data_IF_060961150804
#
_entry.id   IF_060961150804
#
_cell.length_a   1.000
_cell.length_b   1.000
_cell.length_c   1.000
_cell.angle_alpha   90.00
_cell.angle_beta   90.00
_cell.angle_gamma   90.00
#
_symmetry.space_group_name_H-M   'P 1'
#
loop_
_entity.id
_entity.type
_entity.pdbx_description
1 polymer ?
#
# COMPACT_ATOMS: atom_id res chain seq x y z
N UNK A 1 30.29 16.78 23.45
CA UNK A 1 29.97 15.74 23.53
C UNK A 1 29.73 14.93 22.50
N UNK A 2 30.30 13.85 22.22
CA UNK A 2 30.12 12.99 21.25
C UNK A 2 28.47 12.39 21.20
N UNK A 3 27.31 12.59 20.97
CA UNK A 3 26.37 12.01 20.68
C UNK A 3 26.20 10.30 20.27
N UNK A 4 25.91 9.71 21.24
CA UNK A 4 25.34 8.37 21.29
C UNK A 4 24.63 7.81 19.76
N UNK A 5 25.20 7.89 18.80
CA UNK A 5 24.44 7.61 17.62
C UNK A 5 23.55 6.50 17.17
N UNK A 6 22.30 6.70 17.33
CA UNK A 6 21.40 5.19 17.47
C UNK A 6 22.30 4.31 16.28
N UNK A 7 22.68 3.08 16.87
CA UNK A 7 22.87 2.09 15.47
C UNK A 7 22.05 1.19 14.56
N UNK A 8 20.77 1.75 15.37
CA UNK A 8 19.58 0.93 14.76
C UNK A 8 19.37 0.97 13.15
N UNK A 9 18.95 0.04 12.28
CA UNK A 9 18.14 0.66 11.27
C UNK A 9 17.03 1.67 11.05
N UNK A 10 16.57 2.30 10.30
CA UNK A 10 15.61 3.19 10.68
C UNK A 10 14.72 3.13 9.73
N UNK A 11 12.90 3.28 9.86
CA UNK A 11 11.93 3.01 8.69
C UNK A 11 11.19 4.09 9.40
N UNK A 12 10.73 4.76 8.25
CA UNK A 12 9.91 5.61 8.43
C UNK A 12 8.40 5.36 7.53
N UNK A 13 7.27 4.88 8.14
CA UNK A 13 6.18 4.43 7.72
C UNK A 13 4.62 5.86 7.53
N UNK A 14 3.92 5.65 6.45
CA UNK A 14 3.32 6.68 6.18
C UNK A 14 1.63 5.93 6.62
N UNK A 15 0.40 6.46 7.04
CA UNK A 15 -0.60 6.29 7.13
C UNK A 15 -0.74 4.92 8.55
N UNK A 16 0.06 5.13 9.84
CA UNK A 16 -0.01 4.47 11.19
C UNK A 16 -1.12 4.27 11.94
N UNK A 17 -2.45 5.15 11.70
CA UNK A 17 -3.35 5.37 12.56
C UNK A 17 -3.73 3.89 13.04
N UNK A 18 -4.55 4.01 14.64
CA UNK A 18 -4.52 2.49 15.08
C UNK A 18 -5.91 1.68 14.40
N UNK A 19 -5.20 0.40 14.20
CA UNK A 19 -6.09 -0.72 14.02
C UNK A 19 -6.04 -0.66 12.16
N UNK A 20 -4.77 0.00 11.78
CA UNK A 20 -4.49 0.02 9.97
C UNK A 20 -3.31 -0.51 10.15
N UNK A 21 -2.89 -0.95 8.80
CA UNK A 21 -1.69 -1.82 8.10
C UNK A 21 -0.59 -1.25 8.82
N UNK A 22 -1.11 0.32 8.51
CA UNK A 22 0.44 0.97 8.95
C UNK A 22 1.27 0.55 10.06
N UNK A 23 -0.10 0.72 11.04
CA UNK A 23 0.00 0.56 12.80
C UNK A 23 0.93 -1.04 12.72
N UNK A 24 0.33 -1.66 12.21
CA UNK A 24 0.44 -3.12 12.50
C UNK A 24 2.53 -3.41 12.02
N UNK A 25 2.46 -2.82 10.69
CA UNK A 25 3.97 -2.71 10.24
C UNK A 25 4.61 -1.64 11.18
N UNK A 26 4.03 -1.12 12.09
CA UNK A 26 5.26 -0.15 12.59
C UNK A 26 5.89 -1.56 13.69
N UNK A 27 4.74 -1.54 14.78
CA UNK A 27 4.88 -2.30 15.44
C UNK A 27 6.12 -3.72 15.28
N UNK A 28 5.21 -3.72 14.22
CA UNK A 28 7.00 -5.29 13.76
C UNK A 28 7.83 -4.65 13.44
N UNK A 29 8.26 -3.76 12.47
CA UNK A 29 9.08 -3.22 12.85
C UNK A 29 9.79 -2.72 14.07
N UNK A 30 9.57 -2.40 14.79
CA UNK A 30 10.23 -2.00 16.45
C UNK A 30 10.33 -3.44 17.06
N UNK A 31 9.14 -4.42 16.83
CA UNK A 31 9.63 -5.74 17.20
C UNK A 31 10.94 -6.41 16.61
N UNK A 32 11.51 -6.18 15.52
CA UNK A 32 12.47 -6.25 14.72
C UNK A 32 14.19 -5.08 14.99
N UNK A 33 13.73 -4.31 16.29
CA UNK A 33 14.97 -3.77 16.79
C UNK A 33 14.73 -2.54 15.80
N UNK A 34 14.18 -2.47 14.85
CA UNK A 34 14.39 -0.78 14.11
C UNK A 34 14.18 0.61 14.93
N UNK A 35 14.54 1.21 14.55
CA UNK A 35 14.03 2.91 15.11
C UNK A 35 12.73 3.01 14.08
N UNK A 36 11.76 3.37 14.59
CA UNK A 36 10.38 3.48 13.62
C UNK A 36 9.83 4.93 13.82
N UNK A 37 9.82 5.64 12.76
CA UNK A 37 9.27 6.90 12.61
C UNK A 37 7.70 6.19 12.26
N UNK A 38 6.60 6.20 13.00
CA UNK A 38 5.43 6.49 12.29
C UNK A 38 4.35 7.41 12.66
N UNK A 39 3.66 7.61 10.84
CA UNK A 39 3.00 9.29 10.68
C UNK A 39 1.69 8.59 10.99
N UNK A 40 1.04 10.30 11.27
CA UNK A 40 -0.56 9.98 10.36
C UNK A 40 -0.69 11.50 10.54
N UNK A 41 -1.71 11.95 10.38
CA UNK A 41 -2.51 13.05 9.71
C UNK A 41 -2.66 13.97 11.33
N UNK A 42 -2.97 12.89 12.29
CA UNK A 42 -3.22 13.58 13.44
C UNK A 42 -2.27 12.81 14.51
N UNK A 43 -0.83 12.66 15.11
CA UNK A 43 0.01 12.49 15.96
C UNK A 43 -0.88 11.85 17.38
N UNK A 44 -2.22 12.61 17.63
CA UNK A 44 -2.76 11.60 18.83
C UNK A 44 -3.09 10.52 18.43
N UNK A 45 -3.61 9.81 16.86
CA UNK A 45 -3.60 8.39 16.24
C UNK A 45 -3.31 7.77 16.55
N UNK A 46 -1.60 8.06 17.11
CA UNK A 46 -0.58 7.20 16.96
C UNK A 46 0.09 7.11 18.60
N UNK A 47 -0.85 7.27 19.59
CA UNK A 47 -0.49 7.24 21.28
C UNK A 47 -0.07 5.63 21.64
N UNK A 48 -1.28 5.02 20.93
CA UNK A 48 -0.90 3.47 21.08
C UNK A 48 0.72 2.95 20.48
N UNK A 49 0.94 3.38 19.62
CA UNK A 49 2.50 3.41 19.29
C UNK A 49 3.59 4.03 19.93
N UNK A 50 3.27 5.44 20.18
CA UNK A 50 4.07 6.17 20.76
C UNK A 50 4.54 5.79 22.84
N UNK A 51 3.74 4.93 23.04
CA UNK A 51 3.56 4.17 24.14
C UNK A 51 4.35 3.16 24.33
N UNK A 52 5.14 2.12 23.38
CA UNK A 52 5.93 1.19 22.95
C UNK A 52 7.66 2.13 22.39
N UNK A 53 7.84 3.54 22.58
CA UNK A 53 8.55 4.16 22.63
C UNK A 53 9.17 4.17 20.66
N UNK A 54 7.88 4.24 19.69
CA UNK A 54 7.90 4.19 18.59
C UNK A 54 7.70 6.16 18.29
N UNK A 55 8.93 6.57 17.41
CA UNK A 55 8.79 7.99 17.54
C UNK A 55 7.50 8.62 16.54
N UNK A 56 6.36 9.36 16.98
CA UNK A 56 5.19 9.55 16.14
C UNK A 56 5.55 11.13 15.55
N UNK A 57 4.62 10.83 14.64
CA UNK A 57 4.70 12.65 13.67
C UNK A 57 3.79 12.40 12.98
N UNK A 58 3.67 13.75 12.81
CA UNK A 58 2.45 14.49 11.82
C UNK A 58 2.97 14.60 10.43
N UNK A 59 1.84 13.52 9.58
CA UNK A 59 2.01 13.86 8.42
C UNK A 59 0.74 13.53 7.70
N UNK A 60 0.22 15.01 6.60
CA UNK A 60 -1.00 15.04 5.65
C UNK A 60 0.06 14.55 4.47
N UNK A 61 0.16 13.56 4.01
CA UNK A 61 0.94 12.94 2.72
C UNK A 61 0.41 14.19 1.27
N UNK A 62 -0.41 14.15 1.50
CA UNK A 62 -1.15 15.30 0.06
C UNK A 62 -1.02 16.43 0.35
N UNK A 63 -0.28 16.77 1.22
CA UNK A 63 0.13 18.30 1.83
C UNK A 63 1.67 18.42 1.45
N UNK A 64 2.35 19.10 0.48
CA UNK A 64 3.53 19.14 0.26
C UNK A 64 4.80 19.92 1.71
N UNK A 65 3.83 20.93 2.44
CA UNK A 65 4.32 21.80 3.47
C UNK A 65 4.25 20.57 4.85
N UNK A 66 3.56 19.78 4.84
CA UNK A 66 3.50 18.90 5.82
C UNK A 66 4.68 17.72 5.50
N UNK A 67 4.56 17.06 4.09
CA UNK A 67 6.11 16.07 3.81
C UNK A 67 7.48 17.31 4.20
N UNK A 68 7.70 18.34 3.72
CA UNK A 68 8.47 19.05 4.14
C UNK A 68 9.20 18.77 5.55
N UNK A 69 8.29 19.44 6.02
CA UNK A 69 7.94 19.23 7.78
C UNK A 69 8.78 17.85 8.39
N UNK A 70 8.32 17.06 7.79
CA UNK A 70 8.04 15.54 8.26
C UNK A 70 9.84 15.68 7.85
N UNK A 71 9.89 15.32 6.81
CA UNK A 71 11.64 15.11 6.30
C UNK A 71 12.42 16.11 6.86
N UNK A 72 12.28 17.50 7.29
CA UNK A 72 13.32 17.86 8.43
C UNK A 72 13.42 17.44 9.17
N UNK A 73 12.44 17.19 10.62
CA UNK A 73 12.06 16.75 11.29
C UNK A 73 12.89 14.90 11.62
N UNK A 74 12.88 14.41 10.67
CA UNK A 74 13.58 13.01 10.36
C UNK A 74 14.80 13.28 10.11
N UNK A 75 15.27 14.03 9.37
CA UNK A 75 16.78 14.19 9.04
C UNK A 75 17.45 15.06 10.12
N UNK A 76 16.56 15.79 10.69
CA UNK A 76 17.24 15.98 12.32
C UNK A 76 17.40 15.25 12.90
N UNK A 77 16.61 14.40 13.20
CA UNK A 77 16.82 13.04 13.87
C UNK A 77 17.47 11.85 13.81
N UNK A 78 17.73 12.16 12.66
CA UNK A 78 18.99 10.67 11.88
C UNK A 78 20.02 11.15 12.25
N UNK A 79 20.62 12.74 12.10
CA UNK A 79 21.54 13.67 11.87
C UNK A 79 22.12 13.06 10.50
N UNK A 80 23.94 12.87 10.71
CA UNK A 80 24.27 12.29 9.51
C UNK A 80 24.13 11.00 8.25
N UNK A 81 22.84 10.24 9.70
CA UNK A 81 22.64 9.22 8.53
C UNK A 81 21.79 9.18 7.73
N UNK A 82 21.39 8.26 6.87
CA UNK A 82 20.36 8.28 6.34
C UNK A 82 19.12 7.42 6.84
N UNK A 83 17.88 7.18 5.75
CA UNK A 83 16.55 6.33 6.31
C UNK A 83 16.94 5.57 6.02
N UNK A 84 16.89 4.35 6.55
CA UNK A 84 17.39 2.33 5.49
C UNK A 84 15.79 2.11 4.76
N UNK A 85 14.35 2.65 5.55
CA UNK A 85 13.30 2.09 5.14
C UNK A 85 12.23 3.42 5.04
N UNK A 86 11.62 3.39 3.88
CA UNK A 86 10.63 4.18 3.50
C UNK A 86 9.32 3.50 3.08
N UNK A 87 8.23 3.48 4.00
CA UNK A 87 7.31 2.57 3.70
C UNK A 87 6.00 3.35 3.37
N UNK A 88 5.86 3.97 2.06
CA UNK A 88 4.46 4.50 1.81
C UNK A 88 3.04 3.49 1.50
N UNK A 89 2.58 3.33 2.69
CA UNK A 89 1.06 2.54 3.06
C UNK A 89 0.28 3.64 3.66
N UNK A 90 -0.01 4.98 3.67
CA UNK A 90 -0.76 5.93 3.50
C UNK A 90 -1.77 5.55 1.98
N UNK A 91 -3.30 5.86 2.15
CA UNK A 91 -3.97 5.56 0.89
C UNK A 91 -5.57 5.67 1.14
N UNK A 92 -6.57 5.74 0.33
CA UNK A 92 -7.71 5.89 0.45
C UNK A 92 -8.31 4.93 -0.68
N UNK A 93 -9.85 4.07 -0.55
CA UNK A 93 -10.35 3.60 -1.36
C UNK A 93 -11.90 4.43 -2.14
N UNK A 94 -11.88 4.22 -2.88
CA UNK A 94 -13.51 4.81 -3.89
C UNK A 94 -13.81 3.70 -4.44
N UNK A 95 -14.73 3.35 -3.61
CA UNK A 95 -15.84 2.09 -4.43
C UNK A 95 -17.16 2.89 -4.60
N UNK A 96 -16.88 3.09 -6.07
CA UNK A 96 -18.43 3.84 -7.15
C UNK A 96 -18.37 3.17 -8.36
N UNK A 97 -19.42 2.80 -9.06
CA UNK A 97 -19.32 2.29 -10.58
C UNK A 97 -18.64 3.74 -11.36
N UNK A 98 -18.05 3.03 -12.11
CA UNK A 98 -16.88 3.86 -13.18
C UNK A 98 -17.60 4.90 -13.87
N UNK A 99 -18.83 5.21 -14.44
CA UNK A 99 -19.61 5.63 -15.04
C UNK A 99 -20.40 7.08 -14.18
N UNK A 100 -20.25 6.69 -12.67
CA UNK A 100 -20.82 7.74 -12.05
C UNK A 100 -19.62 8.32 -10.73
N UNK A 101 -18.67 8.37 -11.23
CA UNK A 101 -17.52 8.89 -10.20
C UNK A 101 -17.73 10.51 -10.22
N UNK A 102 -17.68 10.89 -9.06
CA UNK A 102 -17.19 12.35 -8.49
C UNK A 102 -15.92 12.41 -9.15
N UNK A 103 -15.29 13.27 -10.08
CA UNK A 103 -13.99 13.83 -10.53
C UNK A 103 -13.00 14.49 -9.28
N UNK A 104 -13.65 15.28 -8.41
CA UNK A 104 -13.19 15.86 -7.23
C UNK A 104 -12.47 14.40 -6.32
N UNK A 105 -13.77 13.57 -5.88
CA UNK A 105 -13.01 12.18 -5.35
C UNK A 105 -11.96 11.48 -6.20
N UNK A 106 -12.15 11.62 -7.74
CA UNK A 106 -11.37 10.64 -8.35
C UNK A 106 -9.96 11.59 -8.34
N UNK A 107 -9.77 13.16 -8.11
CA UNK A 107 -8.61 13.61 -8.19
C UNK A 107 -7.97 13.43 -6.65
N UNK A 108 -8.48 13.40 -6.14
CA UNK A 108 -8.24 13.17 -3.92
C UNK A 108 -7.62 11.82 -3.80
N UNK A 109 -8.36 11.04 -4.77
CA UNK A 109 -8.16 9.38 -4.75
C UNK A 109 -6.43 9.25 -5.33
N UNK A 110 -6.48 10.14 -6.25
CA UNK A 110 -4.66 10.31 -6.97
C UNK A 110 -3.84 11.01 -6.44
N UNK A 111 -4.64 11.86 -5.57
CA UNK A 111 -3.36 13.00 -4.75
C UNK A 111 -2.93 12.07 -3.41
N UNK A 112 -3.39 10.93 -2.91
CA UNK A 112 -3.16 10.59 -1.81
C UNK A 112 -2.37 9.29 -2.40
N UNK A 113 -2.98 8.09 -3.11
CA UNK A 113 -2.24 6.91 -3.53
C UNK A 113 -1.42 6.95 -4.68
N UNK A 114 -1.34 8.22 -5.49
CA UNK A 114 -0.12 8.17 -6.36
C UNK A 114 0.69 9.36 -6.01
N UNK A 115 0.20 10.53 -6.27
CA UNK A 115 1.27 11.60 -6.06
C UNK A 115 1.49 12.00 -4.74
N UNK A 116 1.02 11.73 -3.70
CA UNK A 116 1.79 12.06 -2.42
C UNK A 116 3.14 11.05 -2.63
N UNK A 117 2.87 9.67 -3.09
CA UNK A 117 3.82 8.72 -2.84
C UNK A 117 5.16 9.31 -3.99
N UNK A 118 4.89 9.45 -5.15
CA UNK A 118 5.61 10.53 -5.83
C UNK A 118 6.03 11.38 -5.16
N UNK A 119 5.65 12.06 -4.35
CA UNK A 119 6.33 13.22 -3.37
C UNK A 119 7.09 12.64 -2.49
N UNK A 120 6.44 11.97 -1.42
CA UNK A 120 7.34 11.30 -0.39
C UNK A 120 8.52 10.23 -1.28
N UNK A 121 8.76 9.91 -2.54
CA UNK A 121 9.94 9.07 -2.71
C UNK A 121 11.02 10.51 -3.11
N UNK A 122 10.39 11.54 -3.87
CA UNK A 122 11.33 12.94 -4.30
C UNK A 122 11.94 13.19 -2.72
N UNK A 123 11.07 13.62 -1.87
CA UNK A 123 11.76 14.22 -0.75
C UNK A 123 13.20 13.26 0.04
N UNK A 124 12.34 12.18 -0.01
CA UNK A 124 13.19 11.49 0.93
C UNK A 124 14.39 10.39 0.25
N UNK A 125 14.26 10.62 -1.22
CA UNK A 125 15.72 10.13 -1.61
C UNK A 125 16.84 9.98 -1.48
N UNK A 126 17.23 11.52 -0.94
CA UNK A 126 18.48 11.83 -0.39
C UNK A 126 19.11 11.44 0.99
N UNK A 127 17.96 11.03 1.56
CA UNK A 127 18.31 10.08 2.47
C UNK A 127 18.50 8.83 2.46
N UNK A 128 17.41 8.19 1.57
CA UNK A 128 17.40 6.78 1.29
C UNK A 128 19.35 6.31 0.53
N UNK A 129 19.19 7.37 -0.26
CA UNK A 129 20.54 7.58 -1.26
C UNK A 129 21.84 6.84 0.01
N UNK A 130 21.49 8.09 0.77
CA UNK A 130 22.95 7.88 1.57
C UNK A 130 23.36 6.90 2.77
N UNK A 131 21.88 5.81 3.05
CA UNK A 131 21.75 4.71 3.82
C UNK A 131 22.01 3.44 2.29
N UNK A 132 21.65 3.30 1.25
CA UNK A 132 21.46 2.84 0.58
C UNK A 132 20.44 1.51 0.81
N UNK A 133 19.20 2.64 0.95
CA UNK A 133 17.90 2.07 1.51
C UNK A 133 16.98 1.38 0.79
N UNK A 134 15.86 0.78 1.19
CA UNK A 134 14.30 0.77 0.53
C UNK A 134 13.26 1.51 0.39
N UNK A 135 12.66 1.30 -0.39
CA UNK A 135 11.18 2.26 -0.60
C UNK A 135 10.72 0.76 -1.03
N UNK A 136 9.28 0.72 -0.18
CA UNK A 136 8.31 -0.22 0.13
C UNK A 136 7.38 0.12 -0.28
N UNK A 137 6.54 -0.28 -1.11
CA UNK A 137 4.98 0.59 -1.91
C UNK A 137 4.17 -0.51 -1.59
N UNK A 138 3.28 -0.09 -0.48
CA UNK A 138 1.84 -0.78 -0.07
C UNK A 138 0.82 -0.90 -1.62
N UNK A 139 1.33 -1.54 -2.35
CA UNK A 139 0.89 -1.71 -3.57
C UNK A 139 -1.12 -2.72 -3.55
N UNK A 140 -1.92 -3.36 -4.30
CA UNK A 140 -2.73 -3.32 -4.18
C UNK A 140 -2.93 -4.69 -5.47
N UNK A 141 -4.00 -6.11 -4.81
CA UNK A 141 -4.13 -6.48 -6.35
C UNK A 141 -4.88 -6.49 -7.24
N UNK A 142 -5.62 -5.02 -6.57
CA UNK A 142 -6.68 -4.48 -7.42
C UNK A 142 -5.84 -3.62 -8.64
N UNK A 143 -4.98 -3.22 -8.42
CA UNK A 143 -3.85 -2.41 -9.73
C UNK A 143 -4.02 -3.67 -10.66
N UNK A 144 -3.98 -5.41 -10.09
CA UNK A 144 -3.74 -5.76 -11.32
C UNK A 144 -5.07 -6.43 -12.00
N UNK A 145 -6.04 -6.52 -11.40
CA UNK A 145 -6.85 -7.37 -11.95
C UNK A 145 -8.32 -6.30 -12.11
N UNK A 146 -9.05 -6.61 -13.25
CA UNK A 146 -10.75 -5.64 -13.00
C UNK A 146 -11.87 -5.59 -11.94
N UNK A 147 -11.23 -5.05 -10.52
CA UNK A 147 -12.12 -5.36 -9.49
C UNK A 147 -13.53 -4.18 -9.63
N UNK A 148 -14.64 -4.88 -10.12
CA UNK A 148 -15.37 -4.52 -10.23
C UNK A 148 -16.18 -2.80 -9.13
N UNK A 149 -16.16 -2.00 -9.83
CA UNK A 149 -16.97 -0.65 -8.76
C UNK A 149 -15.54 -0.18 -8.15
N UNK A 150 -14.50 -0.68 -8.55
CA UNK A 150 -13.23 0.08 -8.02
C UNK A 150 -12.34 0.81 -9.15
N UNK A 151 -12.77 1.12 -9.95
CA UNK A 151 -12.25 1.79 -11.45
C UNK A 151 -11.07 2.83 -10.99
N UNK A 152 -11.26 3.58 -10.43
CA UNK A 152 -10.33 4.94 -9.50
C UNK A 152 -9.20 4.25 -9.07
N UNK A 153 -9.58 3.81 -7.78
CA UNK A 153 -8.61 3.23 -6.71
C UNK A 153 -7.96 1.67 -7.88
N UNK A 154 -8.50 1.03 -8.51
CA UNK A 154 -7.92 0.03 -9.26
C UNK A 154 -6.31 1.23 -10.03
N UNK A 155 -7.30 2.02 -10.88
CA UNK A 155 -5.97 2.62 -11.71
C UNK A 155 -4.81 3.38 -11.19
N UNK A 156 -5.39 3.92 -9.81
CA UNK A 156 -4.30 4.39 -8.67
C UNK A 156 -3.55 3.43 -8.52
N UNK A 157 -3.86 2.42 -8.15
CA UNK A 157 -2.84 1.35 -7.50
C UNK A 157 -1.77 0.66 -8.86
N UNK A 158 -2.45 0.52 -10.23
CA UNK A 158 -1.94 -0.03 -11.09
C UNK A 158 -1.17 1.22 -11.60
N UNK A 159 -1.39 2.24 -11.66
CA UNK A 159 -0.04 3.71 -11.73
C UNK A 159 1.14 3.41 -10.57
N UNK A 160 0.75 3.46 -9.20
CA UNK A 160 1.71 3.21 -8.00
C UNK A 160 2.57 1.63 -8.82
N UNK A 161 2.12 0.80 -9.23
CA UNK A 161 2.84 -0.20 -9.37
C UNK A 161 3.80 0.00 -10.53
N UNK A 162 3.59 0.62 -11.90
CA UNK A 162 4.14 1.05 -13.07
C UNK A 162 5.24 2.23 -12.70
N UNK A 163 4.88 2.96 -11.68
CA UNK A 163 5.93 4.26 -11.46
C UNK A 163 6.94 3.22 -10.44
N UNK A 164 6.56 2.25 -9.77
CA UNK A 164 7.52 1.60 -8.79
C UNK A 164 8.62 1.05 -9.59
N UNK A 165 8.01 0.03 -10.27
CA UNK A 165 9.33 -0.66 -11.51
C UNK A 165 10.21 0.43 -12.01
N UNK A 166 9.34 1.55 -13.15
CA UNK A 166 10.36 2.83 -12.90
C UNK A 166 11.53 3.14 -12.07
N UNK A 167 11.05 3.26 -11.16
CA UNK A 167 11.60 3.64 -9.91
C UNK A 167 13.12 2.73 -9.59
N UNK A 168 12.38 1.51 -9.33
CA UNK A 168 13.24 0.92 -8.93
C UNK A 168 14.28 0.73 -9.79
N UNK A 169 14.76 0.64 -11.47
CA UNK A 169 15.57 1.14 -12.69
C UNK A 169 16.28 2.21 -12.26
N UNK A 170 15.81 3.12 -12.00
CA UNK A 170 15.80 4.58 -11.62
C UNK A 170 17.10 4.72 -10.64
N UNK A 171 16.54 4.08 -9.48
CA UNK A 171 17.30 4.08 -8.33
C UNK A 171 18.44 3.02 -7.76
N UNK A 172 18.41 2.04 -8.88
CA UNK A 172 19.57 0.67 -8.49
C UNK A 172 20.85 1.28 -8.88
N UNK A 173 21.05 2.13 -9.23
CA UNK A 173 22.87 2.69 -9.53
C UNK A 173 23.26 3.33 -8.44
N UNK A 174 22.61 4.17 -7.45
CA UNK A 174 22.30 4.53 -6.06
C UNK A 174 22.46 3.23 -5.26
N UNK A 175 21.97 2.19 -5.40
CA UNK A 175 21.78 1.38 -4.60
C UNK A 175 20.84 0.94 -3.56
N UNK A 176 19.51 1.92 -3.91
CA UNK A 176 18.41 2.34 -3.48
C UNK A 176 17.29 1.01 -3.88
N UNK A 177 16.77 -0.06 -2.88
CA UNK A 177 15.84 -0.56 -3.53
C UNK A 177 15.07 -0.34 -3.51
N UNK A 178 13.54 -0.81 -4.20
CA UNK A 178 12.32 -0.19 -4.39
C UNK A 178 11.38 -2.03 -4.52
N UNK A 179 10.72 -1.93 -3.49
CA UNK A 179 9.70 -3.00 -3.16
C UNK A 179 8.59 -2.89 -3.38
N UNK A 180 8.13 -3.85 -4.04
CA UNK A 180 6.12 -3.65 -4.34
C UNK A 180 5.39 -4.63 -3.62
N UNK A 181 4.72 -4.40 -2.56
CA UNK A 181 3.68 -5.27 -2.17
C UNK A 181 2.39 -5.30 -2.57
N UNK A 182 1.94 -6.69 -3.34
CA UNK A 182 1.15 -6.29 -3.91
C UNK A 182 -0.06 -6.99 -2.63
N UNK A 183 -1.12 -6.60 -2.66
CA UNK A 183 -1.60 -6.19 -0.88
C UNK A 183 -2.88 -6.72 -1.27
N UNK A 184 -3.49 -8.38 -1.12
CA UNK A 184 -4.83 -8.77 -1.03
C UNK A 184 -5.82 -8.66 0.00
N UNK A 185 -6.66 -9.06 0.51
CA UNK A 185 -7.32 -9.06 1.43
C UNK A 185 -6.98 -8.48 2.65
N UNK A 186 -7.17 -7.64 3.24
CA UNK A 186 -6.49 -7.38 4.75
C UNK A 186 -7.24 -6.51 5.45
N UNK A 187 -7.47 -7.27 6.62
CA UNK A 187 -8.02 -6.24 7.70
C UNK A 187 -8.21 -5.04 8.12
N UNK A 188 -8.90 -4.08 7.79
CA UNK A 188 -8.13 -2.29 7.53
C UNK A 188 -9.74 -1.84 7.35
N UNK A 189 -8.57 -0.40 7.91
CA UNK A 189 -10.18 0.71 7.75
C UNK A 189 -10.49 1.16 6.73
N UNK A 190 -10.13 0.98 5.31
CA UNK A 190 -9.85 1.19 4.27
C UNK A 190 -11.19 0.97 3.55
N UNK A 191 -12.18 0.35 4.13
CA UNK A 191 -13.35 -0.12 3.44
C UNK A 191 -14.28 0.64 4.33
N UNK A 192 -13.72 1.68 5.48
CA UNK A 192 -15.30 2.59 6.11
C UNK A 192 -15.76 3.56 5.59
N UNK A 193 -15.49 3.90 4.04
CA UNK A 193 -16.76 4.67 3.97
C UNK A 193 -17.84 4.12 3.29
N UNK A 194 -19.03 3.82 3.63
CA UNK A 194 -19.96 3.55 3.38
C UNK A 194 -20.46 4.78 1.96
N UNK A 195 -20.83 3.59 1.09
CA UNK A 195 -21.83 4.68 -0.29
C UNK A 195 -22.51 3.87 -0.84
N UNK A 196 -23.93 4.63 -1.30
CA UNK A 196 -24.66 4.27 -1.59
C UNK A 196 -24.81 4.43 -3.23
N UNK A 197 -25.83 3.87 -4.05
CA UNK A 197 -25.82 4.26 -5.45
C UNK A 197 -26.60 5.36 -5.31
N UNK A 198 -26.17 5.87 -6.55
CA UNK A 198 -26.98 6.88 -7.00
C UNK A 198 -28.73 6.91 -6.96
N UNK A 199 -29.89 7.06 -6.86
CA UNK A 199 -30.93 7.44 -6.84
C UNK A 199 -31.62 6.77 -8.09
N UNK A 200 -30.91 7.54 -9.29
CA UNK A 200 -30.73 7.10 -11.04
C UNK A 200 -29.91 6.18 -11.26
N UNK A 201 -29.35 5.40 -10.01
CA UNK A 201 -28.39 4.73 -10.79
C UNK A 201 -28.51 3.32 -11.71
N UNK A 202 -27.82 3.54 -12.90
CA UNK A 202 -28.10 2.39 -13.74
C UNK A 202 -27.56 0.74 -13.49
N UNK A 203 -26.92 0.81 -12.28
CA UNK A 203 -26.70 -0.64 -11.51
C UNK A 203 -27.82 -0.57 -10.18
N UNK A 204 -28.93 -0.15 -10.33
CA UNK A 204 -29.71 -0.58 -9.13
C UNK A 204 -30.63 -1.76 -9.29
N UNK A 205 -30.66 -2.00 -10.43
CA UNK A 205 -30.88 -3.81 -10.27
C UNK A 205 -29.88 -4.68 -9.52
N UNK A 206 -29.02 -4.07 -9.01
CA UNK A 206 -27.86 -4.93 -8.55
C UNK A 206 -27.05 -4.51 -7.34
N UNK A 207 -27.89 -3.71 -6.63
CA UNK A 207 -27.81 -2.87 -5.75
C UNK A 207 -26.90 -3.96 -4.29
N UNK A 208 -27.95 -5.02 -4.04
CA UNK A 208 -27.21 -5.93 -3.45
C UNK A 208 -26.26 -6.49 -3.68
N UNK A 209 -25.29 -6.38 -4.96
CA UNK A 209 -24.13 -6.63 -5.14
C UNK A 209 -22.61 -5.84 -5.09
N UNK A 210 -23.30 -4.39 -5.30
CA UNK A 210 -23.04 -2.98 -5.20
C UNK A 210 -22.62 -3.38 -3.59
N UNK A 211 -23.86 -3.47 -2.91
CA UNK A 211 -23.44 -3.30 -1.18
C UNK A 211 -22.69 -4.43 -0.62
N UNK A 212 -22.67 -5.62 -0.98
CA UNK A 212 -21.57 -6.82 -1.08
C UNK A 212 -20.45 -6.56 -1.18
N UNK A 213 -19.89 -5.23 -2.57
CA UNK A 213 -18.61 -5.21 -2.81
C UNK A 213 -17.93 -4.17 -2.21
N UNK A 214 -18.65 -3.54 -1.29
CA UNK A 214 -18.13 -2.06 -0.52
C UNK A 214 -17.45 -3.58 0.47
N UNK A 215 -17.78 -3.98 1.09
CA UNK A 215 -17.12 -4.93 2.24
C UNK A 215 -16.31 -6.48 1.95
N UNK A 216 -16.72 -6.34 0.77
CA UNK A 216 -16.13 -7.67 -0.02
C UNK A 216 -14.47 -7.94 0.22
N UNK A 217 -13.59 -6.96 0.19
CA UNK A 217 -12.19 -6.64 0.61
C UNK A 217 -11.98 -7.44 1.75
N UNK A 218 -12.77 -7.26 2.77
CA UNK A 218 -12.84 -8.19 4.42
C UNK A 218 -13.57 -9.41 4.75
N UNK A 219 -14.13 -9.76 3.64
CA UNK A 219 -14.35 -10.64 3.42
C UNK A 219 -13.23 -12.25 3.57
N UNK A 220 -13.52 -12.64 4.86
CA UNK A 220 -11.82 -13.75 4.93
C UNK A 220 -10.55 -13.12 4.95
N UNK A 221 -10.45 -11.94 5.45
CA UNK A 221 -9.25 -11.43 4.76
C UNK A 221 -8.02 -11.46 5.90
N UNK A 222 -6.88 -11.50 5.45
CA UNK A 222 -5.83 -11.75 6.93
C UNK A 222 -5.73 -10.88 7.93
N UNK A 223 -5.35 -11.04 8.82
CA UNK A 223 -5.26 -10.26 10.04
C UNK A 223 -4.40 -9.08 9.61
N UNK A 224 -4.49 -7.69 9.86
CA UNK A 224 -3.36 -7.29 9.69
C UNK A 224 -2.05 -7.26 10.41
N UNK A 225 -1.77 -8.44 11.84
CA UNK A 225 -0.88 -8.46 12.67
C UNK A 225 0.02 -9.41 11.70
N UNK A 226 -0.85 -10.49 10.96
CA UNK A 226 -0.17 -11.73 10.54
C UNK A 226 0.43 -11.21 8.78
N UNK A 227 -0.16 -10.23 8.31
CA UNK A 227 0.11 -9.44 7.09
C UNK A 227 1.94 -8.72 7.75
N UNK A 228 1.57 -8.16 8.63
CA UNK A 228 3.01 -7.58 9.17
C UNK A 228 3.86 -8.29 9.04
N UNK A 229 3.53 -9.32 10.00
CA UNK A 229 4.77 -9.99 10.53
C UNK A 229 5.36 -11.03 9.28
N UNK A 230 4.45 -11.38 8.04
CA UNK A 230 5.13 -11.50 6.96
C UNK A 230 5.55 -10.69 5.80
N UNK A 231 5.21 -9.70 5.62
CA UNK A 231 5.43 -9.02 4.91
C UNK A 231 6.79 -7.97 5.53
N UNK A 232 6.87 -7.88 6.66
CA UNK A 232 8.17 -7.48 7.17
C UNK A 232 9.12 -8.20 7.41
N UNK A 233 9.09 -9.46 7.43
CA UNK A 233 9.95 -10.73 7.49
C UNK A 233 10.83 -11.04 6.21
N UNK A 234 9.51 -10.60 4.84
CA UNK A 234 10.10 -10.40 3.35
C UNK A 234 11.21 -9.20 3.32
N UNK A 235 10.70 -8.48 3.91
CA UNK A 235 11.29 -6.70 3.41
C UNK A 235 13.00 -6.78 4.24
N UNK A 236 12.62 -7.57 5.40
CA UNK A 236 14.24 -7.46 6.08
C UNK A 236 15.56 -8.38 5.34
N UNK A 237 14.33 -9.93 5.39
CA UNK A 237 15.02 -10.77 5.48
C UNK A 237 15.32 -11.67 4.06
N UNK A 238 14.83 -11.10 3.24
CA UNK A 238 14.21 -11.76 1.55
C UNK A 238 13.28 -12.86 1.91
N UNK A 239 13.56 -13.53 0.50
CA UNK A 239 13.05 -14.89 0.87
C UNK A 239 13.86 -15.94 0.88
N UNK A 240 13.87 -16.77 2.59
CA UNK A 240 14.65 -17.47 2.87
C UNK A 240 14.13 -18.73 1.83
N UNK A 241 14.01 -20.13 1.29
CA UNK A 241 15.00 -21.02 1.16
C UNK A 241 15.75 -21.28 0.21
N UNK A 242 15.39 -20.82 -1.21
CA UNK A 242 15.90 -20.80 -2.32
C UNK A 242 17.78 -20.25 -2.30
N UNK A 243 17.76 -19.40 -1.42
CA UNK A 243 19.30 -18.95 -1.77
C UNK A 243 20.45 -19.92 -1.75
N UNK A 244 20.29 -21.22 -1.24
CA UNK A 244 21.34 -22.27 -1.98
C UNK A 244 21.17 -22.65 -3.38
N UNK A 245 20.25 -22.77 -3.82
CA UNK A 245 20.15 -23.25 -5.30
C UNK A 245 20.43 -22.38 -6.00
N UNK A 246 20.06 -21.01 -6.08
CA UNK A 246 20.69 -19.99 -7.01
C UNK A 246 21.15 -18.67 -6.21
N UNK A 247 22.52 -18.55 -6.20
CA UNK A 247 23.95 -17.50 -6.12
C UNK A 247 23.82 -16.12 -6.36
N UNK A 248 23.18 -16.14 -7.43
CA UNK A 248 22.70 -14.61 -7.96
C UNK A 248 21.61 -13.81 -7.84
N UNK A 249 20.06 -14.99 -6.95
CA UNK A 249 19.27 -14.33 -6.53
C UNK A 249 19.26 -13.70 -5.28
N UNK A 250 20.64 -12.96 -4.59
CA UNK A 250 21.23 -12.32 -3.73
C UNK A 250 20.31 -10.70 -3.53
N UNK A 251 19.18 -10.50 -4.54
CA UNK A 251 18.48 -9.84 -3.92
C UNK A 251 17.45 -9.43 -3.20
N UNK A 252 17.21 -8.21 -2.32
CA UNK A 252 15.83 -7.90 -2.08
C UNK A 252 14.70 -7.97 -2.76
N UNK A 253 13.04 -8.83 -2.99
CA UNK A 253 12.21 -9.42 -3.44
C UNK A 253 11.76 -7.66 -4.11
N UNK A 254 11.82 -7.65 -5.03
CA UNK A 254 11.26 -6.67 -6.04
C UNK A 254 9.32 -6.59 -6.23
N UNK A 255 9.03 -7.64 -5.36
CA UNK A 255 7.67 -8.18 -6.10
C UNK A 255 6.86 -8.88 -4.27
N UNK A 256 6.40 -8.56 -3.65
CA UNK A 256 5.78 -9.73 -2.31
C UNK A 256 4.50 -9.21 -2.65
N UNK A 257 3.89 -10.39 -3.28
CA UNK A 257 2.46 -10.91 -2.92
C UNK A 257 1.87 -11.37 -1.39
N UNK A 258 1.17 -10.62 -0.98
CA UNK A 258 0.76 -11.21 0.53
C UNK A 258 -0.55 -10.71 1.22
N UNK A 259 -1.77 -11.71 1.64
CA UNK A 259 -2.42 -11.14 2.06
C UNK A 259 -3.59 -12.11 1.09
N UNK A 260 -4.86 -12.40 1.67
CA UNK A 260 -5.76 -13.33 1.11
C UNK A 260 -5.92 -13.14 -0.37
N UNK A 261 -6.10 -14.25 -0.97
CA UNK A 261 -5.99 -14.23 -2.15
C UNK A 261 -4.84 -14.04 -3.33
N UNK A 262 -4.03 -13.35 -2.66
CA UNK A 262 -2.90 -12.38 -3.73
C UNK A 262 -2.28 -13.96 -4.63
N UNK A 263 -1.78 -14.90 -3.28
CA UNK A 263 -1.30 -15.97 -4.28
C UNK A 263 -2.02 -16.62 -5.58
N UNK A 264 -3.17 -16.81 -5.16
CA UNK A 264 -4.13 -17.15 -6.46
C UNK A 264 -3.91 -16.19 -7.82
N UNK A 265 -4.28 -15.10 -7.83
CA UNK A 265 -3.63 -13.45 -8.22
C UNK A 265 -2.64 -13.88 -8.85
N UNK A 266 -1.65 -13.47 -8.29
CA UNK A 266 -0.19 -14.14 -9.00
C UNK A 266 -0.20 -15.56 -10.14
N UNK A 267 -0.54 -16.13 -9.29
CA UNK A 267 -0.40 -17.46 -10.03
C UNK A 267 -1.13 -17.65 -11.74
N UNK A 268 -2.49 -16.93 -11.56
CA UNK A 268 -3.15 -16.29 -12.81
C UNK A 268 -2.48 -15.80 -13.36
N UNK A 269 -2.21 -14.93 -13.16
CA UNK A 269 -0.95 -13.70 -13.67
C UNK A 269 0.33 -13.95 -14.30
N UNK A 270 0.64 -14.90 -13.35
CA UNK A 270 1.91 -15.28 -13.99
C UNK A 270 2.23 -16.03 -15.45
N UNK A 271 1.60 -15.47 -16.24
CA UNK A 271 1.56 -16.37 -17.72
C UNK A 271 0.10 -17.43 -18.20
N UNK A 272 -0.72 -17.50 -17.23
CA UNK A 272 -1.34 -18.62 -17.84
C UNK A 272 -2.75 -18.46 -17.59
N UNK A 273 -3.25 -17.09 -17.18
CA UNK A 273 -4.95 -16.40 -17.31
C UNK A 273 -4.96 -15.60 -18.05
N UNK A 274 -5.39 -15.43 -19.65
CA UNK A 274 -5.87 -14.84 -20.25
C UNK A 274 -7.09 -13.44 -19.69
N UNK A 275 -6.79 -11.99 -20.29
CA UNK A 275 -7.14 -11.12 -19.29
C UNK A 275 -8.97 -11.11 -19.45
N UNK A 276 -9.88 -11.61 -20.55
CA UNK A 276 -10.70 -12.36 -20.68
C UNK A 276 -11.09 -13.06 -19.45
N UNK A 277 -10.63 -13.97 -18.96
CA UNK A 277 -11.36 -15.30 -17.85
C UNK A 277 -11.10 -14.44 -16.71
N UNK A 278 -10.57 -13.11 -16.14
CA UNK A 278 -10.34 -12.47 -15.01
C UNK A 278 -11.34 -11.45 -15.37
N UNK A 279 -12.11 -11.23 -16.54
CA UNK A 279 -13.21 -10.52 -17.03
C UNK A 279 -14.26 -11.15 -16.43
N UNK A 280 -14.12 -12.36 -16.96
CA UNK A 280 -15.65 -13.44 -17.33
C UNK A 280 -16.05 -13.79 -15.34
N UNK A 281 -14.70 -14.00 -14.87
CA UNK A 281 -14.95 -14.08 -13.42
C UNK A 281 -15.23 -12.88 -12.42
N UNK A 282 -14.58 -11.71 -12.87
CA UNK A 282 -15.92 -10.66 -12.21
C UNK A 282 -16.90 -10.11 -12.53
N UNK A 283 -17.17 -10.70 -13.47
CA UNK A 283 -18.73 -10.41 -14.13
C UNK A 283 -19.47 -11.17 -13.78
N UNK A 284 -19.07 -12.47 -12.99
CA UNK A 284 -20.15 -13.84 -12.34
C UNK A 284 -19.56 -13.20 -10.89
N UNK A 285 -19.06 -13.06 -10.63
CA UNK A 285 -19.12 -12.53 -8.60
C UNK A 285 -19.61 -11.43 -8.54
N UNK A 286 -19.90 -10.54 -9.33
CA UNK A 286 -20.23 -8.88 -8.70
C UNK A 286 -21.98 -8.89 -9.39
N UNK A 287 -21.91 -10.07 -10.25
CA UNK A 287 -23.57 -10.01 -10.88
C UNK A 287 -23.79 -9.09 -12.16
N UNK A 288 -22.89 -8.63 -12.93
CA UNK A 288 -23.44 -8.04 -13.64
C UNK A 288 -23.98 -8.69 -15.31
N UNK A 289 -23.95 -9.73 -15.16
CA UNK A 289 -25.01 -10.98 -15.76
C UNK A 289 -26.33 -10.78 -15.39
N UNK A 290 -26.74 -10.75 -13.65
CA UNK A 290 -28.58 -9.89 -13.32
C UNK A 290 -28.57 -8.72 -14.02
N UNK A 291 -27.58 -7.80 -13.99
CA UNK A 291 -27.91 -6.62 -14.84
C UNK A 291 -28.36 -6.40 -15.94
N UNK A 292 -27.30 -7.47 -17.14
CA UNK A 292 -27.72 -7.53 -18.69
C UNK A 292 -28.87 -8.00 -18.87
N UNK A 293 -29.66 -9.10 -17.85
CA UNK A 293 -30.49 -9.66 -17.99
C UNK A 293 -32.04 -8.44 -17.40
N UNK A 294 -31.85 -7.84 -16.57
CA UNK A 294 -32.77 -7.29 -16.15
C UNK A 294 -32.74 -5.20 -17.05
N UNK A 295 -32.04 -5.61 -18.12
CA UNK A 295 -31.94 -4.36 -18.70
C UNK A 295 -32.14 -4.68 -20.46
N UNK A 296 -32.68 -6.25 -20.67
CA UNK A 296 -33.32 -6.54 -21.54
C UNK A 296 -33.05 -6.92 -22.27
N UNK A 297 -30.86 -7.40 -22.54
CA UNK A 297 -29.98 -7.59 -23.23
C UNK A 297 -29.44 -9.05 -22.71
#
# INVERSE_FOLDING_TARGET
MATNSDKRQSVLITGCASGGIGNALAREFHRHGLRVFATARDAKSLEDLASLGIEALSLTVDDEDSVQLCFAEVKRRLGDKGLDYLVNNAGRNYTVPATEVDLSEVRTTFEVNFFAVVYMCKTFAPLLITSKGTIVQIGSVAGTIPYVFGSIYNASKAALHSYSDTLRVELAPFGVNVTTVVTGGVQSRIARTKRTLAPNSIYAPIEDQYTRRITHSQDGAMSHNAYARSVVAQVLYGSAPWRWIWPWARGRKSWIWEGNKSWVIWLFLGGWAWTGLAHAAMTRIFGLNRLRKAIGN
#
